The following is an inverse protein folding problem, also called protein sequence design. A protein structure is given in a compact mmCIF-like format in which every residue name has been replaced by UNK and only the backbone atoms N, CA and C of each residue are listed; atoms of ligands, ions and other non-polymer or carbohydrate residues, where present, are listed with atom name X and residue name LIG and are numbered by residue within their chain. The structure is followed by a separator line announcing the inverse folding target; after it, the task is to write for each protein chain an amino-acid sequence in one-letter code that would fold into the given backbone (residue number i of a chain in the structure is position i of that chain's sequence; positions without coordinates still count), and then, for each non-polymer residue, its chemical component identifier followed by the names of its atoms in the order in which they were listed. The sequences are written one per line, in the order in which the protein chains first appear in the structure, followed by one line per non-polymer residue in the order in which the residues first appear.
data_IF_245590080677
#
_entry.id   IF_245590080677
#
_cell.length_a   1.000
_cell.length_b   1.000
_cell.length_c   1.000
_cell.angle_alpha   90.00
_cell.angle_beta   90.00
_cell.angle_gamma   90.00
#
_symmetry.space_group_name_H-M   'P 1'
#
loop_
_entity.id
_entity.type
_entity.pdbx_description
1 polymer ?
#
# COMPACT_ATOMS: atom_id res chain seq x y z
N UNK A 1 4.95 -16.98 21.51
CA UNK A 1 4.45 -18.04 20.61
C UNK A 1 5.87 -19.46 20.43
N UNK A 2 5.30 -20.11 19.66
CA UNK A 2 7.00 -21.39 19.80
C UNK A 2 7.59 -20.73 18.51
N UNK A 3 9.08 -20.43 18.32
CA UNK A 3 10.03 -19.97 17.43
C UNK A 3 9.61 -20.73 16.23
N UNK A 4 9.43 -20.65 15.09
CA UNK A 4 9.42 -21.22 13.74
C UNK A 4 8.17 -21.64 13.58
N UNK A 5 6.97 -21.69 14.47
CA UNK A 5 5.38 -22.07 13.64
C UNK A 5 4.98 -21.29 12.53
N UNK A 6 4.82 -21.62 11.68
CA UNK A 6 3.76 -21.21 10.42
C UNK A 6 2.52 -20.18 11.36
N UNK A 7 2.67 -18.50 10.90
CA UNK A 7 1.72 -17.68 10.97
C UNK A 7 0.21 -18.41 10.54
N UNK A 8 -1.01 -18.82 10.88
CA UNK A 8 -1.78 -19.39 10.28
C UNK A 8 -3.51 -18.41 9.92
N UNK A 9 -3.49 -18.11 8.66
CA UNK A 9 -4.06 -16.86 8.12
C UNK A 9 -5.94 -17.46 7.84
N UNK A 10 -6.47 -16.74 8.21
CA UNK A 10 -8.09 -16.52 7.88
C UNK A 10 -7.71 -14.82 6.52
N UNK A 11 -8.83 -15.44 5.63
CA UNK A 11 -8.78 -14.22 4.34
C UNK A 11 -10.11 -13.94 4.48
N UNK A 12 -10.62 -12.59 4.33
CA UNK A 12 -12.09 -11.50 4.74
C UNK A 12 -11.62 -11.28 3.47
N UNK A 13 -12.67 -11.59 3.03
CA UNK A 13 -13.15 -11.04 1.89
C UNK A 13 -12.41 -11.92 0.35
N UNK A 14 -12.84 -12.57 -0.24
CA UNK A 14 -12.23 -13.60 -1.33
C UNK A 14 -12.55 -12.35 -2.89
N UNK A 15 -12.14 -11.54 -2.79
CA UNK A 15 -12.40 -10.47 -4.38
C UNK A 15 -10.76 -11.12 -4.87
N UNK A 16 -10.81 -10.00 -6.10
CA UNK A 16 -9.26 -9.77 -6.76
C UNK A 16 -7.97 -9.80 -5.95
N UNK A 17 -8.04 -9.21 -4.86
CA UNK A 17 -6.71 -8.85 -3.87
C UNK A 17 -6.37 -9.91 -3.16
N UNK A 18 -7.38 -11.02 -2.94
CA UNK A 18 -7.61 -12.46 -2.27
C UNK A 18 -6.45 -13.39 -2.63
N UNK A 19 -6.58 -13.64 -3.86
CA UNK A 19 -5.79 -14.31 -4.66
C UNK A 19 -4.52 -14.12 -4.52
N UNK A 20 -3.92 -13.48 -5.20
CA UNK A 20 -2.59 -13.11 -5.26
C UNK A 20 -2.26 -13.48 -3.50
N UNK A 21 -2.75 -13.31 -2.29
CA UNK A 21 -2.35 -13.49 -1.30
C UNK A 21 -2.32 -14.42 -0.66
N UNK A 22 -3.89 -15.50 -0.91
CA UNK A 22 -3.71 -16.94 -1.36
C UNK A 22 -2.25 -17.65 -1.88
N UNK A 23 -1.93 -17.47 -2.67
CA UNK A 23 -0.94 -18.14 -3.26
C UNK A 23 0.24 -17.77 -2.55
N UNK A 24 0.98 -16.25 -2.28
CA UNK A 24 1.82 -16.31 -1.50
C UNK A 24 1.75 -16.89 -0.07
N UNK A 25 0.73 -16.49 0.20
CA UNK A 25 0.67 -17.41 1.58
C UNK A 25 0.83 -19.11 1.51
N UNK A 26 0.35 -19.75 0.43
CA UNK A 26 0.94 -21.26 0.04
C UNK A 26 2.03 -21.38 -0.30
N UNK A 27 2.79 -20.77 -0.76
CA UNK A 27 4.18 -20.34 -1.45
C UNK A 27 5.50 -20.32 -0.22
N UNK A 28 4.88 -20.21 1.09
CA UNK A 28 5.59 -19.30 2.23
C UNK A 28 5.77 -20.39 3.13
N UNK A 29 6.82 -20.95 3.67
CA UNK A 29 7.03 -21.84 5.03
C UNK A 29 6.99 -21.38 6.12
N UNK A 30 6.59 -20.13 6.17
CA UNK A 30 5.96 -19.05 7.58
C UNK A 30 4.62 -18.51 7.72
N UNK A 31 4.23 -19.22 6.56
CA UNK A 31 2.28 -18.82 6.86
C UNK A 31 1.62 -20.23 6.33
N UNK A 32 0.13 -20.43 6.43
CA UNK A 32 -0.19 -21.32 6.65
C UNK A 32 -2.11 -20.87 6.22
N UNK A 33 -2.97 -20.73 5.21
CA UNK A 33 -3.70 -21.21 4.87
C UNK A 33 -4.83 -21.70 5.63
N UNK A 34 -5.91 -21.20 7.08
CA UNK A 34 -6.63 -22.04 7.34
C UNK A 34 -8.24 -22.24 6.85
N UNK A 35 -8.56 -20.30 6.21
CA UNK A 35 -10.13 -20.16 6.44
C UNK A 35 -10.17 -19.21 5.80
N UNK A 36 -11.47 -19.63 4.74
CA UNK A 36 -11.89 -18.13 3.57
C UNK A 36 -13.27 -17.93 4.03
N UNK A 37 -13.07 -16.64 4.31
CA UNK A 37 -14.72 -15.65 4.44
C UNK A 37 -15.28 -14.65 3.41
N UNK A 38 -16.13 -14.94 2.91
CA UNK A 38 -16.65 -14.16 1.72
C UNK A 38 -18.58 -14.02 2.48
N UNK A 39 -19.19 -12.96 2.01
CA UNK A 39 -20.32 -13.17 2.27
C UNK A 39 -21.15 -13.98 0.76
N UNK A 40 -20.32 -13.53 -0.15
CA UNK A 40 -20.17 -14.35 -1.47
C UNK A 40 -20.24 -15.77 -1.33
N UNK A 41 -21.05 -16.58 -1.15
CA UNK A 41 -19.95 -17.97 -0.97
C UNK A 41 -19.37 -18.65 -2.30
N UNK A 42 -19.61 -18.26 -3.47
CA UNK A 42 -19.36 -18.81 -4.63
C UNK A 42 -17.69 -18.16 -4.88
N UNK A 43 -17.22 -16.72 -4.08
CA UNK A 43 -16.26 -16.42 -4.62
C UNK A 43 -15.49 -17.08 -3.38
N UNK A 44 -15.71 -17.20 -2.16
CA UNK A 44 -15.32 -18.51 -0.93
C UNK A 44 -14.61 -19.59 -1.40
N UNK A 45 -15.81 -20.55 -1.85
CA UNK A 45 -15.98 -21.46 -2.63
C UNK A 45 -14.74 -21.72 -3.86
N UNK A 46 -15.00 -20.94 -4.79
CA UNK A 46 -13.53 -20.89 -6.01
C UNK A 46 -12.61 -20.77 -4.88
N UNK A 47 -11.93 -20.06 -4.27
CA UNK A 47 -10.11 -19.92 -3.42
C UNK A 47 -10.51 -21.03 -2.85
N UNK A 48 -11.19 -21.61 -2.33
CA UNK A 48 -11.27 -22.59 -1.11
C UNK A 48 -10.69 -23.91 -1.93
N UNK A 49 -11.86 -24.60 -3.49
CA UNK A 49 -11.40 -25.24 -3.99
C UNK A 49 -9.67 -25.16 -4.37
N UNK A 50 -9.62 -24.24 -5.01
CA UNK A 50 -8.15 -23.99 -5.41
C UNK A 50 -7.18 -23.92 -4.03
N UNK A 51 -7.07 -23.52 -3.56
CA UNK A 51 -5.79 -23.70 -2.44
C UNK A 51 -6.36 -24.60 -1.14
N UNK A 52 -7.04 -25.80 -1.50
CA UNK A 52 -7.62 -26.71 -0.23
C UNK A 52 -7.82 -26.45 1.04
N UNK A 53 -8.50 -25.17 1.23
CA UNK A 53 -8.73 -24.79 2.42
C UNK A 53 -10.50 -24.50 2.90
N UNK A 54 -10.66 -24.66 4.02
CA UNK A 54 -12.60 -24.34 4.32
C UNK A 54 -12.77 -22.81 3.51
N UNK A 55 -14.12 -22.88 4.09
CA UNK A 55 -14.52 -21.17 3.65
C UNK A 55 -15.75 -21.37 4.64
N UNK A 56 -16.39 -20.50 4.97
CA UNK A 56 -17.46 -19.67 5.77
C UNK A 56 -18.19 -18.69 5.13
N UNK A 57 -19.57 -18.49 5.03
CA UNK A 57 -20.04 -17.00 5.10
C UNK A 57 -20.18 -16.23 6.43
N UNK A 58 -20.26 -16.90 7.27
CA UNK A 58 -20.42 -16.03 9.02
C UNK A 58 -18.63 -15.76 9.08
N UNK A 59 -18.28 -14.40 9.66
CA UNK A 59 -17.35 -13.88 10.06
C UNK A 59 -16.79 -14.38 11.58
N UNK A 60 -18.03 -14.88 12.15
CA UNK A 60 -17.86 -15.34 13.60
C UNK A 60 -17.20 -16.67 13.90
N UNK A 61 -17.58 -17.41 12.86
CA UNK A 61 -17.17 -18.85 12.56
C UNK A 61 -15.61 -18.79 12.50
N UNK A 62 -14.79 -18.15 11.42
CA UNK A 62 -13.73 -17.29 11.01
C UNK A 62 -13.01 -17.14 12.47
N UNK A 63 -13.29 -15.98 12.77
CA UNK A 63 -12.81 -15.68 14.25
C UNK A 63 -12.63 -16.47 15.24
N UNK A 64 -13.42 -17.31 15.44
CA UNK A 64 -13.34 -18.18 16.59
C UNK A 64 -12.39 -19.52 16.35
N UNK A 65 -12.35 -19.42 15.01
CA UNK A 65 -11.42 -20.57 14.43
C UNK A 65 -10.18 -20.92 15.14
N UNK A 66 -10.05 -21.92 15.69
CA UNK A 66 -8.97 -22.17 17.43
C UNK A 66 -7.61 -22.21 16.91
N UNK A 67 -7.34 -22.59 15.88
CA UNK A 67 -6.22 -22.51 15.55
C UNK A 67 -5.93 -20.77 14.81
N UNK A 68 -6.37 -19.97 14.26
CA UNK A 68 -6.04 -18.86 13.61
C UNK A 68 -5.27 -17.84 14.58
N UNK A 69 -4.11 -17.22 13.52
CA UNK A 69 -3.58 -16.26 14.41
C UNK A 69 -3.73 -15.28 13.90
N UNK A 70 -3.68 -14.79 12.49
CA UNK A 70 -4.24 -13.43 11.75
C UNK A 70 -5.44 -13.53 10.90
N UNK A 71 -5.72 -12.66 10.45
CA UNK A 71 -6.17 -12.53 9.34
C UNK A 71 -6.19 -11.51 8.32
N UNK A 72 -5.94 -11.69 7.12
CA UNK A 72 -5.74 -10.69 6.03
C UNK A 72 -7.52 -10.22 5.45
N UNK A 73 -7.54 -9.09 5.69
CA UNK A 73 -8.52 -8.10 5.40
C UNK A 73 -8.82 -7.80 3.60
N UNK A 74 -9.54 -8.03 3.00
CA UNK A 74 -9.43 -7.78 1.47
C UNK A 74 -11.11 -7.57 0.85
N UNK A 75 -11.79 -6.16 1.44
CA UNK A 75 -12.64 -6.24 1.05
C UNK A 75 -12.95 -4.61 0.51
N UNK A 76 -14.20 -3.89 0.10
CA UNK A 76 -14.20 -2.55 -0.09
C UNK A 76 -13.68 -1.60 0.73
N UNK A 77 -13.13 -0.37 0.71
CA UNK A 77 -12.59 0.44 1.45
C UNK A 77 -13.36 0.45 2.68
N UNK A 78 -14.82 1.18 2.48
CA UNK A 78 -15.30 1.23 4.02
C UNK A 78 -15.78 -0.05 4.99
N UNK A 79 -15.28 -1.12 4.32
CA UNK A 79 -15.49 -2.01 5.53
C UNK A 79 -13.90 -2.53 6.58
N UNK A 80 -12.86 -2.19 5.36
CA UNK A 80 -11.62 -2.73 5.75
C UNK A 80 -11.75 -1.67 7.51
N UNK A 81 -11.71 -0.69 7.95
CA UNK A 81 -11.90 -0.80 9.37
C UNK A 81 -12.49 -1.04 10.09
N UNK A 82 -13.83 -1.40 9.92
CA UNK A 82 -14.70 -1.99 10.95
C UNK A 82 -14.19 -3.95 10.85
N UNK A 83 -13.45 -4.05 9.39
CA UNK A 83 -13.59 -5.68 10.12
C UNK A 83 -12.28 -5.86 10.56
N UNK A 84 -10.82 -5.11 10.78
CA UNK A 84 -9.95 -5.18 10.92
C UNK A 84 -9.85 -5.05 12.64
N UNK A 85 -11.02 -4.25 13.06
CA UNK A 85 -11.78 -3.97 14.36
C UNK A 85 -12.20 -5.20 15.14
N UNK A 86 -13.20 -5.92 14.48
CA UNK A 86 -13.37 -7.25 14.81
C UNK A 86 -12.57 -8.36 15.06
N UNK A 87 -11.30 -8.87 13.93
CA UNK A 87 -10.59 -9.18 14.06
C UNK A 87 -9.58 -8.91 15.26
N UNK A 88 -9.08 -7.81 15.47
CA UNK A 88 -8.48 -7.21 16.86
C UNK A 88 -8.97 -7.43 17.89
N UNK A 89 -10.26 -7.17 17.99
CA UNK A 89 -11.71 -7.39 19.52
C UNK A 89 -11.52 -8.78 19.98
N UNK A 90 -11.45 -10.01 18.68
CA UNK A 90 -11.57 -11.42 18.98
C UNK A 90 -9.95 -12.07 19.15
N UNK A 91 -8.97 -10.57 19.45
CA UNK A 91 -7.51 -11.22 19.52
C UNK A 91 -6.26 -12.24 18.63
N UNK A 92 -7.16 -11.52 17.07
CA UNK A 92 -6.38 -12.07 16.05
C UNK A 92 -5.62 -10.85 15.53
N UNK A 93 -4.69 -10.92 15.08
CA UNK A 93 -3.44 -10.14 14.38
C UNK A 93 -4.13 -9.70 12.73
N UNK A 94 -4.14 -8.54 12.41
CA UNK A 94 -4.92 -7.67 11.25
C UNK A 94 -3.63 -7.33 10.27
N UNK A 95 -3.78 -8.33 9.05
CA UNK A 95 -3.01 -7.42 8.14
C UNK A 95 -4.06 -7.11 7.11
N UNK A 96 -4.14 -5.83 6.66
CA UNK A 96 -5.11 -5.18 6.04
C UNK A 96 -5.23 -4.73 4.73
N UNK A 97 -5.49 -4.34 3.75
CA UNK A 97 -5.39 -3.97 2.45
C UNK A 97 -5.61 -2.60 2.96
N UNK A 98 -4.98 -1.58 1.53
CA UNK A 98 -4.79 -0.39 1.83
C UNK A 98 -6.40 0.24 0.89
N UNK A 99 -6.75 1.57 1.91
CA UNK A 99 -5.79 1.81 2.97
C UNK A 99 -6.18 1.79 3.91
N UNK A 100 -5.89 1.88 5.21
CA UNK A 100 -5.94 1.24 6.20
C UNK A 100 -7.50 1.46 7.09
N UNK A 101 -8.11 2.69 6.70
CA UNK A 101 -9.49 3.57 6.74
C UNK A 101 -9.28 4.35 5.78
N UNK A 102 -10.51 5.21 5.81
CA UNK A 102 -11.24 6.30 5.54
C UNK A 102 -10.91 7.47 6.33
N UNK A 103 -10.70 7.32 7.63
CA UNK A 103 -10.92 8.64 8.23
C UNK A 103 -9.77 8.39 9.28
N UNK A 104 -8.96 9.55 9.69
CA UNK A 104 -7.49 9.64 10.43
C UNK A 104 -8.40 8.94 12.17
N UNK A 105 -9.36 9.11 12.34
CA UNK A 105 -10.08 8.86 13.40
C UNK A 105 -10.51 7.49 13.39
N UNK A 106 -10.42 6.79 12.62
CA UNK A 106 -10.61 5.20 12.51
C UNK A 106 -9.68 4.40 12.83
N UNK A 107 -8.61 5.14 12.03
CA UNK A 107 -7.47 4.92 11.84
C UNK A 107 -6.30 4.94 13.20
N UNK A 108 -6.19 5.76 13.65
CA UNK A 108 -6.16 6.14 15.38
C UNK A 108 -6.90 4.84 15.81
N UNK A 109 -8.22 4.57 16.04
CA UNK A 109 -9.03 3.79 16.99
C UNK A 109 -8.50 2.62 16.86
N UNK A 110 -7.80 1.88 15.15
CA UNK A 110 -7.28 1.25 15.63
C UNK A 110 -6.14 0.33 15.57
N UNK A 111 -5.20 1.42 15.36
CA UNK A 111 -3.43 1.42 15.98
C UNK A 111 -3.62 1.69 17.63
N UNK A 112 -4.47 2.08 18.02
CA UNK A 112 -5.37 2.10 19.82
C UNK A 112 -5.54 0.81 20.13
N UNK A 113 -6.47 0.26 19.22
CA UNK A 113 -6.35 -1.24 20.22
C UNK A 113 -5.63 -2.00 19.37
N UNK A 114 -4.80 -1.65 18.40
CA UNK A 114 -3.45 -3.05 18.28
C UNK A 114 -2.77 -2.99 19.23
N UNK A 115 -2.22 -1.77 19.77
CA UNK A 115 -1.42 -1.91 20.73
C UNK A 115 -1.59 -2.34 22.25
N UNK A 116 -2.98 -1.92 22.29
CA UNK A 116 -3.38 -1.99 23.91
C UNK A 116 -3.05 -3.45 24.11
N UNK A 117 -4.31 -4.40 22.73
CA UNK A 117 -4.19 -5.85 23.14
C UNK A 117 -2.67 -6.48 22.45
N UNK A 118 -1.40 -5.55 22.04
CA UNK A 118 -0.43 -6.07 21.86
C UNK A 118 -0.61 -7.01 20.81
N UNK A 119 -1.26 -6.81 19.46
CA UNK A 119 -1.35 -7.07 18.43
C UNK A 119 -0.92 -6.60 16.73
N UNK A 120 -0.48 -7.23 16.05
CA UNK A 120 0.04 -6.83 14.97
C UNK A 120 -0.67 -6.15 14.39
N UNK A 121 -1.09 -4.86 13.83
CA UNK A 121 -1.91 -4.07 12.61
C UNK A 121 -0.93 -4.08 11.21
N UNK A 122 -0.77 -4.46 10.59
CA UNK A 122 -0.20 -4.32 9.12
C UNK A 122 -0.98 -3.47 8.24
N UNK A 123 -0.66 -3.29 7.52
CA UNK A 123 -1.15 -2.38 5.98
C UNK A 123 -0.86 -3.55 4.72
N UNK A 124 -1.13 -3.59 3.56
CA UNK A 124 -0.69 -4.20 3.09
C UNK A 124 -0.08 -3.22 1.80
N UNK A 125 1.43 -2.18 2.16
CA UNK A 125 1.95 -1.68 1.23
C UNK A 125 3.09 -2.61 0.42
N UNK A 126 2.74 -3.33 -0.64
CA UNK A 126 3.82 -4.36 -1.08
C UNK A 126 4.90 -3.76 -1.44
N UNK A 127 4.99 -2.51 -2.23
CA UNK A 127 6.09 -1.78 -3.24
C UNK A 127 7.49 -1.88 -2.11
N UNK A 128 7.62 -1.84 -1.12
CA UNK A 128 8.22 -1.91 -0.03
C UNK A 128 9.34 -3.17 -0.15
N UNK A 129 8.51 -4.18 -0.31
CA UNK A 129 9.51 -5.73 -1.07
C UNK A 129 9.50 -5.67 -2.42
N UNK A 130 9.55 -4.56 -3.67
CA UNK A 130 10.26 -4.76 -4.68
C UNK A 130 12.03 -4.61 -4.24
N UNK A 131 12.55 -5.78 -5.30
CA UNK A 131 14.04 -5.31 -5.69
C UNK A 131 14.28 -3.73 -5.72
N UNK A 132 13.76 -3.18 -7.02
CA UNK A 132 14.43 -1.66 -7.11
C UNK A 132 14.27 -0.94 -6.00
N UNK A 133 12.91 -0.82 -5.11
CA UNK A 133 12.75 -0.10 -4.05
C UNK A 133 13.33 -0.28 -2.91
N UNK A 134 13.83 -1.03 -2.58
CA UNK A 134 15.22 -1.85 -1.52
C UNK A 134 16.11 -0.97 -2.10
N UNK A 135 16.63 -1.54 -3.27
CA UNK A 135 17.91 -0.70 -3.79
C UNK A 135 17.78 0.83 -3.61
N UNK A 136 16.52 1.21 -4.11
CA UNK A 136 16.90 2.75 -4.04
C UNK A 136 16.80 2.83 -2.31
N UNK A 137 16.53 2.67 -1.37
CA UNK A 137 16.24 2.74 -0.57
C UNK A 137 17.38 2.64 0.24
N UNK A 138 18.50 1.89 0.15
CA UNK A 138 19.60 1.22 0.48
C UNK A 138 20.81 2.49 0.20
N UNK A 139 20.29 2.84 -1.21
CA UNK A 139 21.47 4.28 -1.93
C UNK A 139 20.81 5.66 -1.07
N UNK A 140 20.00 6.25 -0.79
CA UNK A 140 19.41 6.96 -0.50
C UNK A 140 20.24 7.13 1.21
N UNK A 141 19.84 5.80 1.95
CA UNK A 141 19.98 5.71 3.28
C UNK A 141 21.71 5.99 3.30
N UNK A 142 22.11 5.57 2.43
CA UNK A 142 24.00 5.60 2.29
C UNK A 142 24.08 6.89 1.86
N UNK A 143 23.10 7.32 1.77
CA UNK A 143 23.96 9.05 1.22
C UNK A 143 24.59 9.26 -0.20
N UNK A 144 24.32 8.21 -1.11
CA UNK A 144 25.10 8.06 -2.32
C UNK A 144 24.92 9.36 -3.43
N UNK A 145 23.27 9.32 -3.29
CA UNK A 145 22.71 10.59 -4.14
C UNK A 145 22.69 12.25 -3.62
N UNK A 146 23.43 12.40 -1.80
CA UNK A 146 23.46 13.18 -1.42
C UNK A 146 21.74 13.23 -0.34
N UNK A 147 22.03 15.05 0.01
CA UNK A 147 20.36 14.90 0.59
C UNK A 147 19.38 15.19 -0.93
N UNK A 148 18.33 14.82 -0.21
CA UNK A 148 17.26 14.45 -0.77
C UNK A 148 16.76 16.13 -1.30
N UNK A 149 16.10 16.36 -2.48
CA UNK A 149 15.93 18.21 -2.87
C UNK A 149 14.53 17.89 -3.62
N UNK A 150 14.18 16.51 -3.88
CA UNK A 150 12.75 16.34 -4.84
C UNK A 150 12.28 15.60 -4.95
N UNK A 151 10.97 14.87 -5.22
CA UNK A 151 10.45 13.75 -5.75
C UNK A 151 9.72 14.11 -7.12
N UNK A 152 9.19 13.58 -7.83
CA UNK A 152 8.25 13.28 -8.94
C UNK A 152 7.69 12.46 -9.27
N UNK A 153 6.25 12.13 -8.46
CA UNK A 153 5.36 10.99 -8.43
C UNK A 153 4.25 11.23 -9.64
N UNK A 154 4.41 10.30 -10.82
CA UNK A 154 3.42 9.70 -11.65
C UNK A 154 2.95 8.72 -11.71
N UNK A 155 1.33 8.65 -11.49
CA UNK A 155 0.65 7.44 -11.79
C UNK A 155 -0.77 7.58 -13.20
N UNK A 156 -0.43 6.75 -13.79
CA UNK A 156 -0.71 7.30 -15.30
C UNK A 156 -1.49 5.82 -15.37
N UNK A 157 -2.87 5.77 -15.59
CA UNK A 157 -3.38 3.99 -15.65
C UNK A 157 -4.63 4.44 -16.60
N UNK A 158 -4.43 3.27 -17.82
CA UNK A 158 -5.50 3.10 -18.44
C UNK A 158 -6.64 2.08 -17.85
N UNK A 159 -7.48 2.73 -17.31
CA UNK A 159 -8.81 1.94 -16.47
C UNK A 159 -10.14 1.98 -17.48
N UNK A 160 -10.36 1.03 -17.90
CA UNK A 160 -11.20 1.35 -18.39
C UNK A 160 -12.68 1.38 -17.58
N UNK A 161 -13.75 1.95 -18.05
CA UNK A 161 -14.98 2.23 -17.51
C UNK A 161 -15.33 1.53 -16.54
N UNK A 162 -15.43 -0.23 -16.94
CA UNK A 162 -15.87 -1.33 -16.68
C UNK A 162 -14.87 -1.33 -15.21
N UNK A 163 -13.50 -0.97 -15.34
CA UNK A 163 -12.99 -1.26 -13.89
C UNK A 163 -13.68 -0.68 -12.62
N UNK A 164 -14.67 0.51 -12.60
CA UNK A 164 -14.91 0.81 -11.54
C UNK A 164 -15.91 -0.07 -10.74
N UNK A 165 -16.58 -1.01 -11.68
CA UNK A 165 -17.61 -2.12 -11.58
C UNK A 165 -17.20 -3.08 -11.00
N UNK A 166 -16.18 -3.94 -12.00
CA UNK A 166 -15.47 -4.93 -11.42
C UNK A 166 -14.10 -5.20 -11.10
N UNK A 167 -13.41 -3.79 -10.94
CA UNK A 167 -12.11 -4.14 -10.58
C UNK A 167 -11.05 -4.87 -11.68
N UNK A 168 -9.74 -4.85 -11.95
CA UNK A 168 -9.02 -5.14 -12.47
C UNK A 168 -9.04 -7.00 -12.60
N UNK A 169 -9.76 -7.93 -11.45
CA UNK A 169 -10.19 -9.37 -11.58
C UNK A 169 -10.98 -9.38 -12.11
N UNK A 170 -12.18 -8.91 -12.73
CA UNK A 170 -13.45 -9.13 -12.98
C UNK A 170 -13.97 -9.61 -12.03
N UNK A 171 -13.41 -10.55 -10.88
CA UNK A 171 -13.90 -11.39 -10.34
C UNK A 171 -15.52 -11.44 -9.58
N UNK A 172 -15.67 -10.19 -9.14
CA UNK A 172 -17.25 -9.36 -8.61
C UNK A 172 -17.49 -8.01 -9.18
N UNK A 173 -18.77 -7.94 -9.50
CA UNK A 173 -19.18 -6.85 -10.24
C UNK A 173 -19.85 -6.03 -8.80
N UNK A 174 -19.30 -4.87 -8.82
CA UNK A 174 -20.04 -4.18 -7.28
C UNK A 174 -19.18 -2.93 -8.08
N UNK A 175 -20.29 -1.53 -8.00
CA UNK A 175 -19.55 -0.38 -8.17
C UNK A 175 -19.09 -0.14 -7.36
N UNK A 176 -18.21 -0.02 -6.07
CA UNK A 176 -17.59 0.24 -4.71
C UNK A 176 -16.93 1.75 -5.06
N UNK A 177 -16.01 1.17 -6.08
CA UNK A 177 -14.97 1.67 -6.26
C UNK A 177 -15.30 3.11 -7.22
N UNK A 178 -16.43 3.29 -7.98
CA UNK A 178 -16.67 4.56 -8.14
C UNK A 178 -17.71 5.60 -6.82
N UNK A 179 -18.01 4.71 -5.67
CA UNK A 179 -19.05 5.34 -4.90
C UNK A 179 -18.10 6.28 -4.13
N UNK A 180 -18.40 7.30 -3.59
CA UNK A 180 -17.76 8.43 -2.71
C UNK A 180 -17.75 7.53 -1.29
N UNK A 181 -18.59 7.37 -0.54
CA UNK A 181 -18.89 6.90 0.33
C UNK A 181 -18.35 5.16 0.51
N UNK A 182 -17.94 4.49 -0.21
CA UNK A 182 -17.43 3.38 0.30
C UNK A 182 -15.80 3.08 -0.63
N UNK A 183 -15.73 3.95 -1.50
CA UNK A 183 -14.26 4.11 -1.68
C UNK A 183 -13.50 4.57 -0.27
N UNK A 184 -14.12 6.38 -0.69
CA UNK A 184 -12.92 7.12 0.03
C UNK A 184 -12.60 7.99 -0.73
N UNK A 185 -12.04 7.84 -2.40
CA UNK A 185 -11.23 8.53 -2.97
C UNK A 185 -11.38 7.29 -4.17
N UNK A 186 -10.47 8.30 -5.35
CA UNK A 186 -10.42 7.51 -6.82
C UNK A 186 -8.71 7.26 -6.49
N UNK A 187 -8.03 7.48 -7.71
CA UNK A 187 -6.90 7.18 -8.13
C UNK A 187 -5.68 7.74 -7.29
N UNK A 188 -5.81 8.94 -6.37
CA UNK A 188 -4.70 9.64 -5.14
C UNK A 188 -4.92 8.17 -4.34
N UNK A 189 -5.80 7.99 -3.57
CA UNK A 189 -6.27 6.73 -2.64
C UNK A 189 -6.03 5.27 -2.89
N UNK A 190 -6.58 5.25 -4.59
CA UNK A 190 -6.47 3.82 -4.43
C UNK A 190 -5.51 3.31 -5.38
N UNK A 191 -4.03 4.49 -5.82
CA UNK A 191 -2.79 3.58 -6.56
C UNK A 191 -2.21 4.80 -6.43
N UNK A 192 -1.77 6.04 -6.09
CA UNK A 192 -1.08 6.56 -5.47
C UNK A 192 -0.70 6.81 -4.30
N UNK A 193 -1.32 6.40 -3.44
CA UNK A 193 -1.05 5.52 -2.06
C UNK A 193 0.17 5.04 -1.93
N UNK A 194 -0.09 4.06 -2.85
CA UNK A 194 1.32 3.11 -2.70
C UNK A 194 2.95 3.87 -3.06
N UNK A 195 2.66 4.77 -3.90
CA UNK A 195 3.82 6.13 -4.32
C UNK A 195 4.29 6.44 -2.95
N UNK A 196 3.28 7.15 -2.47
CA UNK A 196 3.71 7.77 -0.90
C UNK A 196 3.89 7.02 -0.12
N UNK A 197 3.74 6.01 -0.19
CA UNK A 197 4.35 5.29 0.95
C UNK A 197 5.56 4.98 0.54
N UNK A 198 5.88 4.47 -0.49
CA UNK A 198 7.03 4.31 -1.15
C UNK A 198 8.38 4.92 -0.77
N UNK A 199 8.00 6.31 -0.95
CA UNK A 199 8.74 7.65 -1.14
C UNK A 199 9.11 7.92 0.44
N UNK A 200 7.87 7.70 1.06
CA UNK A 200 8.57 7.72 2.27
C UNK A 200 9.18 6.41 3.30
N UNK A 201 9.15 5.51 2.80
CA UNK A 201 9.77 4.29 3.21
C UNK A 201 11.69 4.45 2.38
N UNK A 202 11.20 4.92 1.55
CA UNK A 202 12.99 5.11 0.93
C UNK A 202 13.83 6.22 1.56
N UNK A 203 13.01 7.42 1.44
CA UNK A 203 13.50 8.26 1.98
C UNK A 203 13.76 9.03 3.41
N UNK A 204 12.95 8.34 3.94
CA UNK A 204 13.01 8.70 5.31
C UNK A 204 12.04 9.91 5.80
N UNK A 205 11.47 10.72 4.51
CA UNK A 205 11.02 12.34 4.76
C UNK A 205 9.40 12.06 5.00
N UNK A 206 9.07 13.07 5.69
CA UNK A 206 7.69 12.96 5.98
C UNK A 206 7.10 14.40 5.12
N UNK A 207 6.15 14.41 4.45
CA UNK A 207 5.40 15.75 4.25
C UNK A 207 4.69 16.37 5.12
N UNK A 208 4.98 17.73 4.51
CA UNK A 208 4.64 18.80 6.22
C UNK A 208 3.52 19.68 5.30
N UNK A 209 3.07 20.20 3.88
CA UNK A 209 2.26 20.83 3.45
C UNK A 209 2.09 19.97 2.03
N UNK A 210 0.82 20.59 1.66
CA UNK A 210 0.09 19.64 0.23
C UNK A 210 -0.62 21.02 -0.03
N UNK A 211 -0.65 21.51 -1.43
CA UNK A 211 -1.53 22.21 -2.11
C UNK A 211 -1.76 20.77 -3.37
N UNK A 212 -3.44 21.19 -3.76
CA UNK A 212 -3.79 20.59 -4.75
C UNK A 212 -4.85 21.05 -5.63
N UNK A 213 -4.98 20.30 -7.02
CA UNK A 213 -6.13 20.01 -7.40
C UNK A 213 -6.81 18.52 -7.91
N UNK A 214 -8.05 18.28 -7.76
CA UNK A 214 -8.75 17.04 -8.33
C UNK A 214 -10.07 17.00 -9.03
N UNK A 215 -9.99 16.30 -10.12
CA UNK A 215 -11.26 16.16 -10.70
C UNK A 215 -11.68 14.71 -11.19
N UNK A 216 -12.99 14.70 -11.09
CA UNK A 216 -13.69 13.96 -11.91
C UNK A 216 -13.96 14.12 -13.46
N UNK A 217 -12.82 13.59 -14.72
CA UNK A 217 -12.70 14.47 -15.89
C UNK A 217 -13.03 13.30 -17.46
N UNK A 218 -12.80 12.16 -16.83
CA UNK A 218 -13.09 11.42 -18.06
C UNK A 218 -14.17 9.69 -17.11
N UNK A 219 -13.70 9.33 -16.45
CA UNK A 219 -14.66 8.20 -15.75
C UNK A 219 -16.02 8.69 -15.34
N UNK A 220 -16.89 7.97 -15.88
CA UNK A 220 -18.84 8.45 -14.78
C UNK A 220 -18.49 7.84 -13.32
N UNK A 221 -18.00 8.46 -12.55
CA UNK A 221 -17.89 7.67 -11.35
C UNK A 221 -18.38 9.30 -10.43
N UNK A 222 -18.15 8.86 -9.01
CA UNK A 222 -18.78 10.29 -7.82
C UNK A 222 -17.00 10.55 -7.15
N UNK A 223 -15.68 9.10 -7.80
CA UNK A 223 -14.64 9.92 -7.02
C UNK A 223 -13.59 10.63 -7.66
N UNK A 224 -13.03 11.18 -7.59
CA UNK A 224 -11.48 11.71 -8.65
C UNK A 224 -11.12 10.48 -9.69
N UNK A 225 -10.80 11.36 -10.92
CA UNK A 225 -9.68 10.18 -11.94
C UNK A 225 -8.86 10.69 -12.16
N UNK A 226 -8.41 12.10 -11.84
CA UNK A 226 -7.45 13.23 -12.15
C UNK A 226 -6.89 13.52 -11.01
N UNK A 227 -5.64 13.94 -10.47
CA UNK A 227 -4.98 15.03 -9.53
C UNK A 227 -4.22 15.62 -10.12
N UNK A 228 -3.71 17.03 -9.21
CA UNK A 228 -2.42 17.67 -9.53
C UNK A 228 -1.66 17.99 -8.16
N UNK A 229 -0.49 17.88 -7.99
CA UNK A 229 -0.40 18.41 -6.28
C UNK A 229 1.03 18.64 -6.28
N UNK A 230 1.41 19.55 -5.46
CA UNK A 230 2.83 19.58 -4.70
C UNK A 230 2.54 19.67 -3.57
N UNK A 231 3.81 19.02 -2.97
CA UNK A 231 4.26 18.25 -1.86
C UNK A 231 5.70 19.20 -1.02
N UNK A 232 5.24 19.86 0.08
CA UNK A 232 6.60 19.85 0.73
C UNK A 232 6.83 18.98 1.64
N UNK A 233 8.22 18.63 2.11
CA UNK A 233 8.97 17.57 2.97
C UNK A 233 9.59 18.76 4.17
N UNK A 234 9.45 17.79 5.70
CA UNK A 234 10.18 17.98 6.72
C UNK A 234 11.54 18.75 5.99
N UNK A 235 12.52 18.18 5.49
CA UNK A 235 13.74 18.87 5.15
C UNK A 235 13.54 20.20 4.19
N UNK A 236 12.42 20.56 3.63
CA UNK A 236 12.48 21.39 2.98
C UNK A 236 12.40 21.11 1.27
N UNK A 237 12.36 19.57 0.90
CA UNK A 237 12.61 19.39 -0.27
C UNK A 237 11.24 19.49 -0.94
N UNK A 238 10.97 19.53 -2.42
CA UNK A 238 9.35 19.63 -2.98
C UNK A 238 9.17 18.16 -4.00
N UNK A 239 8.28 18.05 -3.60
CA UNK A 239 7.46 17.02 -4.49
C UNK A 239 6.40 18.01 -5.52
N UNK A 240 6.09 16.84 -6.64
CA UNK A 240 5.14 16.98 -7.55
C UNK A 240 4.40 15.73 -7.53
N UNK A 241 3.41 15.85 -7.89
CA UNK A 241 2.31 14.62 -8.09
C UNK A 241 1.49 14.94 -9.27
N UNK A 242 1.41 13.96 -10.73
CA UNK A 242 0.28 13.92 -11.17
C UNK A 242 0.10 12.17 -11.28
N UNK A 243 -1.62 12.09 -11.45
CA UNK A 243 -2.19 11.04 -10.74
C UNK A 243 -3.51 11.27 -12.26
N UNK A 244 -3.70 10.36 -12.92
CA UNK A 244 -4.97 9.89 -13.46
C UNK A 244 -5.16 8.48 -13.94
N UNK A 245 -6.20 7.92 -13.30
CA UNK A 245 -6.86 6.71 -14.09
C UNK A 245 -7.33 6.08 -15.30
N UNK A 246 -7.79 7.19 -16.08
CA UNK A 246 -8.69 6.87 -16.89
C UNK A 246 -7.45 7.43 -17.91
N UNK A 247 -6.72 7.36 -18.71
CA UNK A 247 -5.86 7.96 -19.84
C UNK A 247 -5.57 6.85 -20.69
N UNK A 248 -6.39 7.34 -22.02
CA UNK A 248 -6.29 6.28 -23.06
C UNK A 248 -4.84 6.04 -23.87
N UNK A 249 -4.25 4.58 -23.53
CA UNK A 249 -2.97 4.37 -23.76
C UNK A 249 -1.75 4.46 -23.12
N UNK A 250 -2.02 4.91 -21.77
CA UNK A 250 -1.38 4.56 -21.06
C UNK A 250 -0.36 3.55 -20.29
N UNK A 251 0.92 3.40 -20.69
CA UNK A 251 1.58 1.85 -20.68
C UNK A 251 1.95 1.94 -19.43
N UNK A 252 2.44 0.37 -19.72
CA UNK A 252 3.10 0.00 -18.22
C UNK A 252 5.03 0.97 -18.24
N UNK A 253 5.42 1.99 -17.23
CA UNK A 253 6.53 2.40 -17.28
C UNK A 253 6.17 4.45 -17.33
N UNK A 254 4.50 4.45 -17.08
CA UNK A 254 3.80 5.85 -16.91
C UNK A 254 3.47 5.40 -15.73
N UNK A 255 3.37 4.22 -14.78
CA UNK A 255 3.33 4.44 -13.04
C UNK A 255 5.27 4.60 -12.55
N UNK A 256 5.27 6.00 -12.69
CA UNK A 256 7.17 5.40 -11.60
C UNK A 256 7.40 6.85 -10.91
N UNK A 257 7.97 6.82 -10.60
CA UNK A 257 8.29 8.11 -9.83
C UNK A 257 10.30 8.50 -9.31
N UNK A 258 10.56 9.91 -9.94
CA UNK A 258 12.13 10.24 -9.95
C UNK A 258 12.74 10.38 -8.39
N UNK A 259 13.84 10.17 -7.48
CA UNK A 259 14.09 10.93 -6.08
C UNK A 259 15.65 12.18 -6.93
N UNK A 260 15.57 12.97 -6.46
CA UNK A 260 16.55 13.83 -6.88
C UNK A 260 16.88 14.17 -5.50
N UNK A 261 18.49 13.90 -6.07
CA UNK A 261 19.34 14.66 -4.51
C UNK A 261 20.57 15.55 -5.19
N UNK A 262 21.13 15.81 -4.38
CA UNK A 262 22.21 16.76 -4.20
C UNK A 262 23.57 16.90 -5.11
N UNK A 263 23.78 15.08 -5.29
CA UNK A 263 24.82 14.20 -5.76
C UNK A 263 24.41 13.54 -7.00
N UNK A 264 23.04 13.43 -6.67
CA UNK A 264 22.48 12.12 -7.84
C UNK A 264 20.90 11.99 -8.12
N UNK A 265 20.63 11.44 -8.88
CA UNK A 265 19.31 11.06 -8.67
C UNK A 265 19.11 9.60 -9.14
N UNK A 266 17.76 9.27 -8.67
CA UNK A 266 17.33 7.82 -8.86
C UNK A 266 15.99 7.52 -9.36
N UNK A 267 15.57 6.98 -10.74
CA UNK A 267 14.57 6.71 -11.48
C UNK A 267 13.91 5.38 -11.07
N UNK A 268 12.94 5.29 -10.13
CA UNK A 268 12.18 4.21 -9.99
C UNK A 268 11.18 3.42 -11.25
N UNK A 269 11.02 2.50 -11.12
CA UNK A 269 10.22 2.04 -12.77
C UNK A 269 8.74 1.22 -12.10
N UNK A 270 8.04 1.38 -12.83
CA UNK A 270 7.14 0.47 -12.88
C UNK A 270 6.98 -0.17 -12.09
N UNK A 271 6.89 -0.55 -10.27
CA UNK A 271 6.57 -2.07 -10.14
C UNK A 271 6.02 -2.93 -9.85
N UNK A 272 5.56 -3.17 -11.07
CA UNK A 272 5.01 -3.81 -11.73
C UNK A 272 5.40 -4.60 -12.74
N UNK A 273 6.39 -4.04 -13.23
CA UNK A 273 7.32 -4.45 -14.54
C UNK A 273 8.72 -4.87 -14.26
N UNK A 274 9.58 -5.39 -15.27
CA UNK A 274 10.98 -5.92 -14.69
C UNK A 274 12.23 -5.13 -15.14
N UNK A 275 11.36 -3.89 -15.23
CA UNK A 275 12.68 -2.85 -15.32
C UNK A 275 13.93 -2.57 -14.09
N UNK A 276 14.96 -2.62 -14.45
CA UNK A 276 15.75 -2.09 -13.55
C UNK A 276 15.30 -0.54 -12.46
N UNK A 277 15.94 -0.09 -11.60
CA UNK A 277 16.21 0.98 -11.06
C UNK A 277 17.24 1.44 -12.05
N UNK A 278 17.37 3.13 -12.43
CA UNK A 278 18.13 3.67 -13.09
C UNK A 278 18.50 4.73 -11.98
N UNK A 279 20.38 4.57 -12.18
CA UNK A 279 20.76 5.06 -11.09
C UNK A 279 22.09 6.68 -11.90
N UNK A 280 21.33 7.92 -11.45
CA UNK A 280 22.60 8.60 -12.15
C UNK A 280 23.82 9.22 -10.81
N UNK A 281 24.86 8.98 -10.67
CA UNK A 281 25.38 9.87 -9.79
C UNK A 281 26.68 11.07 -10.30
N UNK A 282 26.55 11.72 -9.37
CA UNK A 282 28.20 12.57 -9.74
C UNK A 282 29.25 12.88 -9.54
N UNK A 283 29.47 11.66 -8.43
CA UNK A 283 31.06 11.11 -7.83
C UNK A 283 30.85 9.36 -7.91
N UNK A 284 31.79 8.77 -8.11
CA UNK A 284 31.69 7.68 -7.95
C UNK A 284 30.95 7.20 -6.50
N UNK A 285 30.71 6.00 -6.57
CA UNK A 285 30.02 5.21 -5.27
C UNK A 285 29.79 3.74 -5.81
N UNK A 286 30.47 2.88 -4.42
CA UNK A 286 30.55 1.77 -4.37
C UNK A 286 30.29 0.67 -5.50
N UNK A 287 31.44 1.04 -6.16
CA UNK A 287 31.44 0.63 -7.62
C UNK A 287 30.68 1.11 -8.91
N UNK A 288 29.97 2.33 -8.33
CA UNK A 288 29.05 2.64 -9.54
C UNK A 288 29.62 4.06 -9.66
N UNK A 289 30.24 4.07 -11.26
CA UNK A 289 30.86 5.30 -11.98
C UNK A 289 29.89 6.53 -12.09
N UNK A 290 30.51 7.84 -11.93
CA UNK A 290 29.63 8.80 -12.05
C UNK A 290 29.73 9.48 -13.91
N UNK A 291 28.77 10.28 -13.76
CA UNK A 291 28.66 11.06 -14.91
C UNK A 291 27.92 10.19 -15.88
N UNK A 292 27.28 9.11 -15.80
CA UNK A 292 26.32 8.14 -16.61
C UNK A 292 24.96 7.55 -16.37
N UNK A 293 23.89 7.26 -16.73
CA UNK A 293 22.55 6.36 -15.96
C UNK A 293 23.41 5.17 -16.37
N UNK A 294 22.86 4.55 -15.02
CA UNK A 294 23.55 3.12 -15.12
C UNK A 294 22.12 1.91 -14.67
N UNK A 295 21.67 0.81 -14.95
CA UNK A 295 20.39 -0.04 -14.60
C UNK A 295 21.15 -0.48 -13.25
N UNK A 296 20.71 -0.40 -12.41
CA UNK A 296 20.63 -1.44 -11.44
C UNK A 296 20.15 -2.95 -11.21
N UNK A 297 20.14 -4.23 -11.77
CA UNK A 297 20.20 -5.46 -11.65
C UNK A 297 19.55 -5.70 -10.37
N UNK A 298 18.43 -6.23 -10.44
CA UNK A 298 18.10 -7.28 -9.26
C UNK A 298 17.07 -8.13 -9.81
N UNK A 299 17.26 -9.17 -9.64
CA UNK A 299 16.01 -10.67 -9.44
C UNK A 299 14.80 -10.18 -8.91
N UNK A 300 13.74 -10.29 -10.33
CA UNK A 300 12.14 -10.12 -9.63
C UNK A 300 12.03 -10.72 -8.18
N UNK A 301 11.56 -9.88 -7.30
CA UNK A 301 11.18 -10.37 -5.99
C UNK A 301 9.68 -10.67 -5.40
N UNK A 302 9.90 -12.11 -5.26
CA UNK A 302 8.29 -12.73 -4.78
C UNK A 302 7.52 -11.74 -3.74
N UNK A 303 7.15 -10.50 -4.29
CA UNK A 303 6.79 -9.39 -3.53
C UNK A 303 5.74 -9.58 -2.59
N UNK A 304 4.55 -10.53 -2.98
CA UNK A 304 3.63 -10.87 -1.93
C UNK A 304 4.38 -11.78 -1.16
N UNK A 305 5.10 -12.93 -1.30
CA UNK A 305 5.69 -13.60 -0.68
C UNK A 305 6.70 -13.09 0.44
N UNK A 306 6.96 -12.05 -0.01
CA UNK A 306 7.97 -11.40 1.50
C UNK A 306 7.27 -10.51 1.89
N UNK A 307 6.17 -9.70 1.49
CA UNK A 307 5.31 -9.29 2.46
C UNK A 307 4.37 -9.55 3.44
N UNK A 308 4.16 -11.22 3.19
CA UNK A 308 3.21 -12.21 4.01
C UNK A 308 4.43 -12.70 4.49
N UNK A 309 5.57 -12.71 4.43
CA UNK A 309 6.55 -13.35 5.57
C UNK A 309 7.05 -12.29 6.58
N UNK A 310 7.45 -11.02 6.10
CA UNK A 310 7.83 -9.78 7.03
C UNK A 310 6.34 -9.62 7.75
N UNK A 311 5.40 -9.36 7.64
CA UNK A 311 4.18 -9.82 8.32
C UNK A 311 4.10 -10.89 9.28
N UNK A 312 4.60 -12.18 9.28
CA UNK A 312 4.60 -13.36 9.94
C UNK A 312 5.97 -13.32 11.12
N UNK A 313 6.60 -13.19 10.59
CA UNK A 313 8.02 -12.67 11.04
C UNK A 313 7.99 -11.43 12.26
N UNK A 314 6.93 -10.46 12.07
CA UNK A 314 6.86 -9.70 13.39
C UNK A 314 5.74 -9.98 13.79
N UNK A 315 4.67 -10.73 13.92
CA UNK A 315 4.14 -11.87 14.33
C UNK A 315 4.32 -12.37 15.64
N UNK A 316 5.41 -13.29 14.74
CA UNK A 316 6.83 -14.20 15.32
C UNK A 316 7.17 -13.74 16.84
N UNK A 317 7.91 -12.49 16.16
CA UNK A 317 8.94 -11.89 17.02
C UNK A 317 8.04 -11.02 17.99
N UNK A 318 6.96 -10.62 17.67
CA UNK A 318 6.38 -9.48 18.79
C UNK A 318 6.58 -8.33 18.41
N UNK A 319 7.46 -7.70 17.09
CA UNK A 319 7.48 -6.45 16.69
C UNK A 319 6.39 -6.30 15.80
N UNK A 320 5.88 -4.43 15.75
CA UNK A 320 5.69 -3.91 14.59
C UNK A 320 5.82 -4.46 13.14
N UNK A 321 5.00 -4.89 12.55
CA UNK A 321 4.86 -5.47 11.14
C UNK A 321 5.59 -3.63 10.36
N UNK A 322 6.52 -4.32 9.17
CA UNK A 322 7.56 -3.06 8.81
C UNK A 322 6.55 -1.94 7.94
N UNK A 323 5.37 -2.99 7.58
CA UNK A 323 4.14 -1.86 6.56
C UNK A 323 3.13 -1.34 7.90
N UNK A 324 3.31 -1.04 9.43
CA UNK A 324 2.65 -1.13 10.10
C UNK A 324 1.08 0.40 10.20
N UNK A 325 0.76 0.10 10.99
CA UNK A 325 -0.75 0.59 11.32
C UNK A 325 -0.47 2.51 11.08
N UNK A 326 1.05 2.97 11.86
CA UNK A 326 1.04 4.10 11.81
C UNK A 326 1.63 4.59 10.71
N UNK A 327 2.71 4.01 9.86
CA UNK A 327 2.63 4.06 8.58
C UNK A 327 1.69 4.33 7.70
N UNK A 328 0.69 3.84 7.75
CA UNK A 328 -0.17 3.74 6.66
C UNK A 328 -1.70 4.77 6.95
N UNK A 329 -1.27 5.06 8.24
CA UNK A 329 -2.16 6.59 8.72
C UNK A 329 -1.32 7.64 8.25
N UNK A 330 -0.28 7.53 8.32
CA UNK A 330 0.38 8.70 7.80
C UNK A 330 0.65 9.08 6.11
N UNK A 331 0.26 7.94 5.45
CA UNK A 331 -0.20 7.84 4.02
C UNK A 331 -1.48 9.01 3.94
N UNK A 332 -2.51 7.85 4.66
CA UNK A 332 -3.93 8.38 4.62
C UNK A 332 -3.82 9.75 4.97
N UNK A 333 -3.12 10.78 5.96
CA UNK A 333 -3.36 11.94 6.29
C UNK A 333 -2.67 12.62 5.17
N UNK A 334 -1.74 11.99 4.24
CA UNK A 334 -1.65 13.59 2.56
C UNK A 334 -2.63 12.77 1.87
N UNK A 335 -2.78 11.92 1.80
CA UNK A 335 -4.31 11.58 0.85
C UNK A 335 -5.04 12.62 1.24
N UNK A 336 -5.50 12.53 2.18
CA UNK A 336 -6.88 13.24 2.75
C UNK A 336 -6.60 14.55 3.23
N UNK A 337 -5.09 15.11 3.09
CA UNK A 337 -4.52 16.95 3.22
C UNK A 337 -4.57 16.85 1.26
N UNK A 338 -4.51 15.90 0.52
CA UNK A 338 -4.58 16.26 -1.09
C UNK A 338 -6.36 16.56 -1.21
N UNK A 339 -7.34 16.08 -0.82
CA UNK A 339 -8.64 16.28 -0.84
C UNK A 339 -8.68 17.35 -0.30
N UNK A 340 -8.39 17.77 0.63
CA UNK A 340 -8.88 19.12 1.41
C UNK A 340 -8.07 20.31 0.91
N UNK A 341 -7.15 20.31 0.13
CA UNK A 341 -6.60 21.26 -0.04
C UNK A 341 -6.96 21.68 -1.49
N UNK A 342 -7.09 20.72 -2.21
CA UNK A 342 -8.20 21.05 -3.35
C UNK A 342 -9.93 21.32 -2.85
N UNK A 343 -10.57 20.72 -2.29
CA UNK A 343 -11.87 21.26 -1.54
C UNK A 343 -11.96 22.73 -1.00
N UNK A 344 -10.95 23.23 -0.04
CA UNK A 344 -10.70 24.45 0.61
C UNK A 344 -9.91 25.29 -0.44
N UNK A 345 -9.14 24.85 -1.28
CA UNK A 345 -8.39 26.30 -2.55
C UNK A 345 -7.65 26.67 -1.47
N UNK A 346 -6.55 25.88 -0.86
CA UNK A 346 -5.44 26.41 -0.04
C UNK A 346 -4.34 25.30 0.54
N UNK A 347 -3.74 25.53 0.95
CA UNK A 347 -2.61 24.75 1.38
C UNK A 347 -2.76 24.63 2.19
N UNK A 348 -2.64 23.04 2.30
CA UNK A 348 -2.79 22.36 3.96
C UNK A 348 -1.71 21.72 4.46
N UNK A 349 -1.45 22.56 6.10
CA UNK A 349 -0.07 21.71 6.83
C UNK A 349 -0.57 20.80 7.44
N UNK A 350 0.18 19.90 7.54
CA UNK A 350 0.24 18.39 8.06
C UNK A 350 0.80 18.87 9.45
N UNK A 351 0.45 18.79 10.66
CA UNK A 351 0.87 18.78 11.42
C UNK A 351 2.11 17.92 12.24
N UNK A 352 2.79 18.50 13.43
CA UNK A 352 3.86 17.38 13.59
C UNK A 352 3.65 15.82 13.79
N UNK A 353 2.34 16.26 15.22
CA UNK A 353 1.82 14.82 15.56
C UNK A 353 1.06 14.13 14.47
N UNK A 354 1.28 14.38 13.31
CA UNK A 354 0.90 13.78 12.15
C UNK A 354 1.70 13.33 11.03
N UNK A 355 3.05 13.99 11.70
CA UNK A 355 4.19 13.70 10.70
C UNK A 355 5.35 13.01 11.46
N UNK A 356 5.07 12.68 13.03
CA UNK A 356 6.29 12.30 13.63
C UNK A 356 5.60 11.25 14.57
N UNK A 357 5.88 9.82 14.12
CA UNK A 357 5.90 8.35 14.55
C UNK A 357 6.76 8.02 13.80
N UNK A 358 8.44 8.13 13.62
CA UNK A 358 9.44 7.76 13.52
C UNK A 358 9.54 6.64 14.75
#
# INVERSE_FOLDING_TARGET
MPEGRAIRFGIIGCGGAAEPVCQAIAASPLAELVMLHDLNLDLARDLAERFHAPFTGALDQLLAHPTLDAVYVAVPHHQLAPLARKALEAGKHALVEKPLALTLVEADALIALAEAQRLALGVFYELRHTTAHRQARELVQAGAIGEVIGVRLQTLIDKPQSYWQSGWSGRWTNPWRGRKDEAGGGVVLMNTSHFLDAVRYITGLEVVDVSAEVGTLAANVEVEDTAAATLRFNNGALGSLFAGAHIPGARRGDEHFDIYGAQGQLRLPDPYGDDPLQVFLRRDWGGLPAGRWQALPGAPAPVYVEAIEAFARAVQQGQAPPTGGRDARQVLAIVLAIYQAAAEKRTIILSRSEATYA
#
